data_IF_892878091280
#
_entry.id   IF_892878091280
#
_cell.length_a   1.000
_cell.length_b   1.000
_cell.length_c   1.000
_cell.angle_alpha   90.00
_cell.angle_beta   90.00
_cell.angle_gamma   90.00
#
_symmetry.space_group_name_H-M   'P 1'
#
loop_
_entity.id
_entity.type
_entity.pdbx_description
1 polymer ?
#
# COMPACT_ATOMS: atom_id res chain seq x y z
N UNK A 1 18.92 -23.29 -51.69
CA UNK A 1 20.66 -22.26 -51.97
C UNK A 1 19.77 -21.42 -50.69
N UNK A 2 20.69 -21.54 -50.01
CA UNK A 2 20.40 -20.46 -48.59
C UNK A 2 20.98 -18.87 -48.81
N UNK A 3 20.33 -17.78 -48.54
CA UNK A 3 20.92 -16.08 -48.40
C UNK A 3 20.36 -15.74 -46.59
N UNK A 4 21.24 -15.94 -45.54
CA UNK A 4 20.77 -15.14 -44.83
C UNK A 4 21.48 -13.86 -45.04
N UNK A 5 20.32 -12.69 -44.70
CA UNK A 5 20.89 -11.38 -44.61
C UNK A 5 20.95 -10.91 -43.02
N UNK A 6 22.32 -10.09 -42.97
CA UNK A 6 22.15 -9.68 -41.58
C UNK A 6 21.58 -8.68 -41.26
N UNK A 7 20.44 -8.90 -40.46
CA UNK A 7 19.40 -7.55 -39.87
C UNK A 7 20.66 -7.19 -38.58
N UNK A 8 21.42 -5.88 -38.76
CA UNK A 8 21.92 -5.52 -37.81
C UNK A 8 21.04 -4.74 -36.74
N UNK A 9 20.66 -5.41 -35.59
CA UNK A 9 20.59 -4.71 -34.90
C UNK A 9 21.21 -3.52 -34.09
N UNK A 10 20.42 -2.46 -34.62
CA UNK A 10 20.92 -1.17 -33.42
C UNK A 10 20.15 -1.12 -32.33
N UNK A 11 20.96 -1.37 -31.34
CA UNK A 11 19.93 -1.78 -30.17
C UNK A 11 19.51 -0.27 -29.32
N UNK A 12 18.61 -0.04 -29.32
CA UNK A 12 18.02 0.98 -28.33
C UNK A 12 17.90 0.80 -27.69
N UNK A 13 19.07 0.89 -26.05
CA UNK A 13 18.76 1.25 -24.87
C UNK A 13 17.78 2.12 -24.42
N UNK A 14 16.79 1.28 -24.20
CA UNK A 14 15.54 2.09 -23.35
C UNK A 14 15.97 2.34 -22.33
N UNK A 15 15.99 3.17 -21.19
CA UNK A 15 16.24 3.42 -20.11
C UNK A 15 14.91 3.41 -19.82
N UNK A 16 14.15 1.93 -19.43
CA UNK A 16 13.29 1.79 -18.52
C UNK A 16 13.36 2.52 -17.03
N UNK A 17 12.32 3.71 -16.59
CA UNK A 17 12.80 4.21 -15.10
C UNK A 17 12.20 3.47 -14.39
N UNK A 18 12.95 3.42 -13.23
CA UNK A 18 12.44 2.31 -12.15
C UNK A 18 11.45 3.02 -11.30
N UNK A 19 10.03 2.71 -11.48
CA UNK A 19 9.22 2.99 -11.19
C UNK A 19 8.99 2.05 -9.70
N UNK A 20 8.92 2.19 -8.81
CA UNK A 20 8.46 1.78 -7.51
C UNK A 20 7.13 1.05 -7.72
N UNK A 21 6.56 -0.62 -8.32
CA UNK A 21 5.54 -0.70 -8.12
C UNK A 21 4.88 -0.97 -7.36
N UNK A 22 3.51 -0.93 -7.41
CA UNK A 22 2.26 -0.68 -5.98
C UNK A 22 2.30 -2.36 -5.46
N UNK A 23 3.18 -3.29 -6.27
CA UNK A 23 3.65 -4.97 -5.51
C UNK A 23 4.11 -4.74 -4.24
N UNK A 24 4.94 -3.19 -3.66
CA UNK A 24 5.79 -4.04 -2.41
C UNK A 24 4.88 -3.76 -1.40
N UNK A 25 3.91 -2.50 -1.56
CA UNK A 25 3.01 -2.92 -0.58
C UNK A 25 1.48 -2.92 -0.52
N UNK A 26 1.03 -3.96 -1.56
CA UNK A 26 0.51 -4.62 -1.89
C UNK A 26 -0.77 -3.83 -2.31
N UNK A 27 -0.81 -2.92 -2.94
CA UNK A 27 -1.35 -1.72 -3.66
C UNK A 27 -1.86 -0.83 -2.68
N UNK A 28 -1.37 -0.67 -1.98
CA UNK A 28 -1.45 0.49 -1.05
C UNK A 28 -0.82 1.86 -1.95
N UNK A 29 -1.93 3.08 -1.82
CA UNK A 29 -1.25 4.44 -2.68
C UNK A 29 -0.08 4.87 -2.35
N UNK A 30 0.78 5.64 -3.03
CA UNK A 30 1.97 6.30 -2.24
C UNK A 30 1.23 7.61 -0.96
N UNK A 31 2.15 7.50 -0.10
CA UNK A 31 1.50 8.36 0.99
C UNK A 31 2.28 8.65 2.21
N UNK A 32 2.38 9.64 3.22
CA UNK A 32 2.90 9.49 4.28
C UNK A 32 2.13 8.46 5.27
N UNK A 33 2.79 8.03 5.93
CA UNK A 33 2.22 6.72 6.88
C UNK A 33 2.00 5.65 6.19
N UNK A 34 2.24 5.42 4.81
CA UNK A 34 2.26 4.17 3.78
C UNK A 34 2.89 3.05 4.96
N UNK A 35 4.09 3.13 5.13
CA UNK A 35 4.73 2.28 5.51
C UNK A 35 4.14 1.63 6.76
N UNK A 36 4.33 2.52 7.95
CA UNK A 36 3.70 2.59 9.24
C UNK A 36 2.15 1.52 9.01
N UNK A 37 1.32 1.87 8.29
CA UNK A 37 -0.18 1.20 7.56
C UNK A 37 0.12 -0.11 7.27
N UNK A 38 1.30 -0.34 6.45
CA UNK A 38 1.34 -2.11 5.59
C UNK A 38 1.82 -2.79 6.98
N UNK A 39 2.96 -2.22 7.98
CA UNK A 39 3.63 -3.23 8.81
C UNK A 39 2.83 -3.41 9.73
N UNK A 40 1.55 -2.70 10.53
CA UNK A 40 0.66 -2.78 11.05
C UNK A 40 -0.50 -3.32 10.29
N UNK A 41 -1.22 -3.54 9.40
CA UNK A 41 -2.55 -4.04 8.92
C UNK A 41 -2.24 -5.36 8.44
N UNK A 42 -1.00 -5.82 8.30
CA UNK A 42 -1.05 -7.08 7.33
C UNK A 42 -0.64 -8.24 7.84
N UNK A 43 -0.59 -7.78 9.15
CA UNK A 43 -0.40 -9.30 9.88
C UNK A 43 -1.39 -10.61 9.92
N UNK A 44 -2.70 -10.10 9.26
CA UNK A 44 -4.06 -10.76 9.67
C UNK A 44 -4.89 -11.09 9.00
N UNK A 45 -4.51 -10.36 7.77
CA UNK A 45 -5.19 -10.04 6.57
C UNK A 45 -4.55 -9.26 5.24
N UNK A 46 -4.99 -9.19 4.10
CA UNK A 46 -4.51 -8.51 2.71
C UNK A 46 -5.06 -7.05 2.97
N UNK A 47 -4.35 -6.10 2.19
CA UNK A 47 -4.74 -5.02 2.33
C UNK A 47 -5.39 -4.60 1.56
N UNK A 48 -6.40 -5.63 0.77
CA UNK A 48 -7.65 -5.46 -0.30
C UNK A 48 -8.95 -5.19 0.98
N UNK A 49 -8.98 -5.68 2.40
CA UNK A 49 -9.74 -5.43 3.16
C UNK A 49 -9.83 -4.10 3.28
N UNK A 50 -8.71 -3.45 3.71
CA UNK A 50 -8.45 -1.70 4.22
C UNK A 50 -8.90 -1.05 3.06
N UNK A 51 -8.51 -1.18 1.26
CA UNK A 51 -9.17 -0.78 0.22
C UNK A 51 -10.27 -0.64 -0.20
N UNK A 52 -11.45 -1.31 0.18
CA UNK A 52 -12.65 -1.61 0.00
C UNK A 52 -13.36 -0.51 0.86
N UNK A 53 -13.18 -0.19 2.16
CA UNK A 53 -13.99 -0.08 3.26
C UNK A 53 -14.74 1.59 3.51
N UNK A 54 -13.91 2.45 2.76
CA UNK A 54 -14.03 3.89 2.95
C UNK A 54 -14.69 4.32 3.75
N UNK A 55 -14.05 4.64 4.73
CA UNK A 55 -14.50 4.90 6.08
C UNK A 55 -14.15 6.56 6.30
N UNK A 56 -14.46 7.25 7.44
CA UNK A 56 -14.40 8.43 8.14
C UNK A 56 -13.20 7.63 9.13
N UNK A 57 -12.42 9.15 9.21
CA UNK A 57 -11.50 9.04 10.12
C UNK A 57 -11.64 8.86 11.32
N UNK A 58 -12.88 9.09 12.00
CA UNK A 58 -13.27 8.80 13.08
C UNK A 58 -13.97 7.29 13.02
N UNK A 59 -14.36 6.42 12.78
CA UNK A 59 -14.77 5.19 12.25
C UNK A 59 -13.71 4.64 11.74
N UNK A 60 -12.53 5.01 11.18
CA UNK A 60 -11.31 4.25 11.26
C UNK A 60 -10.19 3.97 12.81
N UNK A 61 -10.64 5.16 13.65
CA UNK A 61 -10.37 5.26 14.80
C UNK A 61 -11.11 3.96 15.39
N UNK A 62 -12.56 4.14 15.69
CA UNK A 62 -13.35 2.76 16.08
C UNK A 62 -13.14 1.65 15.79
N UNK A 63 -12.44 0.95 14.34
CA UNK A 63 -12.32 -0.16 13.71
C UNK A 63 -10.60 -0.40 14.54
N UNK A 64 -9.83 0.69 14.69
CA UNK A 64 -8.64 0.26 15.42
C UNK A 64 -8.64 -0.21 16.74
N UNK A 65 -9.65 0.51 17.55
CA UNK A 65 -9.64 0.04 19.40
C UNK A 65 -10.70 -0.90 18.93
N UNK A 66 -11.45 -1.56 18.20
CA UNK A 66 -12.14 -2.92 18.19
C UNK A 66 -11.41 -3.96 17.79
N UNK A 67 -10.01 -3.79 16.40
CA UNK A 67 -8.84 -4.69 16.27
C UNK A 67 -8.48 -4.90 17.43
N UNK A 68 -7.84 -4.24 18.41
CA UNK A 68 -6.76 -4.30 19.25
C UNK A 68 -8.10 -4.94 20.75
N UNK A 69 -9.19 -4.34 21.33
CA UNK A 69 -9.97 -4.85 21.89
C UNK A 69 -10.45 -6.08 21.79
N UNK A 70 -10.98 -6.25 20.51
CA UNK A 70 -11.78 -7.95 20.26
C UNK A 70 -10.86 -8.90 19.48
N UNK A 71 -9.99 -8.25 18.86
CA UNK A 71 -9.29 -9.13 17.39
C UNK A 71 -7.77 -9.15 17.88
N UNK A 72 -7.34 -8.87 18.93
CA UNK A 72 -6.14 -9.33 19.12
C UNK A 72 -4.61 -8.47 19.06
N UNK A 73 -5.41 -7.37 17.79
CA UNK A 73 -4.08 -6.23 17.35
C UNK A 73 -3.37 -5.81 18.41
N UNK A 74 -2.29 -5.85 18.22
CA UNK A 74 -1.40 -5.23 18.98
C UNK A 74 -1.53 -3.48 19.46
N UNK A 75 -1.16 -3.02 20.68
CA UNK A 75 -1.24 -1.43 20.79
C UNK A 75 -0.35 -0.46 20.39
N UNK A 76 -0.72 0.37 18.94
CA UNK A 76 0.31 0.80 18.53
C UNK A 76 0.81 1.99 19.34
N UNK A 77 2.14 2.40 19.28
CA UNK A 77 2.59 3.68 19.67
C UNK A 77 1.23 4.92 19.24
N UNK A 78 1.56 5.98 20.51
CA UNK A 78 0.42 7.28 20.08
C UNK A 78 0.38 7.88 18.32
N UNK A 79 2.19 8.16 17.92
CA UNK A 79 2.38 8.71 16.65
C UNK A 79 2.18 7.82 15.81
N UNK A 80 2.58 6.25 15.79
CA UNK A 80 2.22 5.27 14.74
C UNK A 80 0.59 5.91 14.77
N UNK A 81 -0.35 5.38 15.49
CA UNK A 81 -1.61 5.36 15.25
C UNK A 81 -1.71 6.77 14.82
N UNK A 82 -1.41 7.92 14.70
CA UNK A 82 -2.11 9.19 14.05
C UNK A 82 -1.73 8.82 12.63
N UNK A 83 -0.20 8.58 12.73
CA UNK A 83 0.43 8.41 11.02
C UNK A 83 0.11 7.15 10.06
N UNK A 84 -1.25 6.34 10.83
CA UNK A 84 -2.07 4.88 10.09
C UNK A 84 -3.00 5.87 9.91
N UNK A 85 -4.08 6.33 10.89
CA UNK A 85 -5.45 7.12 11.01
C UNK A 85 -5.38 8.10 9.75
N UNK A 86 -4.10 9.14 9.97
CA UNK A 86 -4.24 10.40 8.74
C UNK A 86 -4.06 9.66 7.31
N UNK A 87 -2.93 8.88 7.11
CA UNK A 87 -3.05 7.98 6.05
C UNK A 87 -4.08 7.21 5.59
N UNK A 88 -5.29 6.34 6.56
CA UNK A 88 -6.18 5.47 6.17
C UNK A 88 -7.77 6.90 5.52
N UNK A 89 -7.32 7.89 6.30
CA UNK A 89 -8.78 8.56 5.86
C UNK A 89 -8.15 9.64 4.65
N UNK A 90 -6.88 9.95 4.22
CA UNK A 90 -6.20 10.54 3.29
C UNK A 90 -6.38 9.89 1.93
N UNK A 91 -6.36 8.73 2.01
CA UNK A 91 -6.37 7.66 0.77
C UNK A 91 -7.43 6.49 1.13
N UNK A 92 -8.56 6.84 1.88
CA UNK A 92 -9.65 5.59 1.50
C UNK A 92 -11.19 6.53 2.64
N UNK A 93 -10.38 7.75 2.72
CA UNK A 93 -11.62 8.30 3.60
C UNK A 93 -12.85 8.76 3.08
N UNK A 94 -13.91 8.75 3.37
CA UNK A 94 -15.00 9.50 2.74
C UNK A 94 -15.71 10.63 3.88
N UNK A 95 -16.07 11.88 3.71
CA UNK A 95 -16.67 12.73 4.61
C UNK A 95 -17.71 12.18 5.32
#
# INVERSE_FOLDING_TARGET
MNRCLPVALLGMALAVPLQASDDDFDGLPEGEGRLETYQNCVACHSTAIIRQQNLSRETWDEVLDWMVEEQGMWEMAPEVREAVLDYLAEQFGRE
#
